data_IF_747001661765
#
_entry.id   IF_747001661765
#
_cell.length_a   1.000
_cell.length_b   1.000
_cell.length_c   1.000
_cell.angle_alpha   90.00
_cell.angle_beta   90.00
_cell.angle_gamma   90.00
#
_symmetry.space_group_name_H-M   'P 1'
#
loop_
_entity.id
_entity.type
_entity.pdbx_description
1 polymer ?
#
# COMPACT_ATOMS: atom_id res chain seq x y z
N UNK A 1 11.14 -11.27 0.05
CA UNK A 1 10.46 -10.62 0.31
C UNK A 1 11.29 -9.18 -0.38
N UNK A 2 12.50 -9.15 0.52
CA UNK A 2 13.68 -7.75 0.61
C UNK A 2 13.42 -7.39 -0.88
N UNK A 3 13.61 -8.06 -2.21
CA UNK A 3 13.48 -7.38 -3.26
C UNK A 3 12.20 -6.39 -3.91
N UNK A 4 10.72 -6.67 -3.25
CA UNK A 4 9.98 -6.14 -3.45
C UNK A 4 9.59 -4.70 -2.73
N UNK A 5 10.49 -4.95 -1.29
CA UNK A 5 9.91 -3.26 -0.65
C UNK A 5 10.44 -2.51 -1.31
N UNK A 6 9.41 -1.34 -1.45
CA UNK A 6 9.69 -0.05 -1.89
C UNK A 6 9.28 1.19 -0.75
N UNK A 7 10.30 1.90 -0.48
CA UNK A 7 10.38 3.35 0.24
C UNK A 7 9.62 4.91 -0.85
N UNK A 8 8.85 4.97 -0.61
CA UNK A 8 8.44 6.62 -1.66
C UNK A 8 9.37 7.64 -0.87
N UNK A 9 10.30 7.58 0.43
CA UNK A 9 10.74 8.50 0.84
C UNK A 9 12.13 8.93 0.05
N UNK A 10 13.43 8.02 -0.72
CA UNK A 10 13.71 7.72 -1.58
C UNK A 10 13.80 8.43 -3.04
N UNK A 11 12.37 8.65 -3.21
CA UNK A 11 12.50 9.04 -4.56
C UNK A 11 11.84 10.05 -4.53
N UNK A 12 12.17 11.26 -4.00
CA UNK A 12 11.90 12.57 -3.80
C UNK A 12 12.51 13.40 -5.31
N UNK A 13 13.06 12.89 -6.17
CA UNK A 13 13.36 13.33 -7.81
C UNK A 13 12.28 13.05 -8.51
N UNK A 14 11.52 11.89 -8.37
CA UNK A 14 10.74 11.22 -9.35
C UNK A 14 9.13 12.08 -9.42
N UNK A 15 9.36 13.45 -10.76
CA UNK A 15 7.81 13.61 -10.25
C UNK A 15 6.54 12.85 -10.55
N UNK A 16 5.98 13.15 -9.90
CA UNK A 16 4.36 12.50 -10.11
C UNK A 16 3.27 13.68 -9.79
N UNK A 17 3.34 14.50 -10.97
CA UNK A 17 2.12 15.45 -11.06
C UNK A 17 0.70 15.20 -11.62
N UNK A 18 -0.09 16.01 -11.10
CA UNK A 18 -1.15 15.83 -11.53
C UNK A 18 -2.06 17.41 -11.31
N UNK A 19 -3.32 17.46 -11.97
CA UNK A 19 -3.87 18.82 -11.86
C UNK A 19 -4.30 19.49 -10.41
N UNK A 20 -3.40 20.64 -10.26
CA UNK A 20 -3.03 21.06 -8.68
C UNK A 20 -2.39 20.94 -7.84
N UNK A 21 -1.59 19.51 -8.41
CA UNK A 21 -0.18 19.12 -7.69
C UNK A 21 0.81 19.14 -9.08
N UNK A 22 1.12 20.15 -9.82
CA UNK A 22 2.38 20.00 -10.64
C UNK A 22 3.57 19.94 -9.82
N UNK A 23 3.73 20.26 -8.94
CA UNK A 23 5.18 19.54 -7.92
C UNK A 23 5.02 18.50 -7.31
N UNK A 24 4.12 18.10 -7.31
CA UNK A 24 4.47 16.28 -6.53
C UNK A 24 4.78 15.66 -7.30
N UNK A 25 5.89 14.57 -6.32
CA UNK A 25 6.78 13.65 -6.55
C UNK A 25 6.19 12.23 -6.15
N UNK A 26 6.91 11.00 -5.97
CA UNK A 26 6.69 9.67 -5.29
C UNK A 26 7.03 10.01 -4.37
N UNK A 27 8.23 10.93 -3.52
CA UNK A 27 7.79 11.04 -2.19
C UNK A 27 7.10 11.52 -1.37
N UNK A 28 6.37 12.58 -2.03
CA UNK A 28 5.07 13.26 -1.87
C UNK A 28 3.79 12.91 -2.25
N UNK A 29 3.66 11.76 -2.55
CA UNK A 29 2.03 11.48 -3.80
C UNK A 29 2.10 9.86 -4.37
N UNK A 30 3.37 9.16 -4.02
CA UNK A 30 3.37 8.01 -4.62
C UNK A 30 3.10 6.47 -3.55
N UNK A 31 2.61 6.88 -2.31
CA UNK A 31 2.29 5.78 -1.54
C UNK A 31 1.70 4.47 -2.50
N UNK A 32 0.23 4.83 -3.12
CA UNK A 32 -0.49 4.23 -4.19
C UNK A 32 0.71 3.17 -5.12
N UNK A 33 1.11 3.84 -5.81
CA UNK A 33 2.76 3.41 -7.09
C UNK A 33 3.17 2.74 -6.00
N UNK A 34 4.24 2.81 -4.91
CA UNK A 34 4.99 1.90 -4.22
C UNK A 34 3.87 0.91 -3.73
N UNK A 35 2.93 1.04 -2.76
CA UNK A 35 2.13 -0.27 -2.52
C UNK A 35 1.50 -1.38 -3.60
N UNK A 36 1.40 -0.89 -4.77
CA UNK A 36 1.25 -1.80 -5.96
C UNK A 36 2.35 -2.29 -6.45
N UNK A 37 3.74 -1.84 -6.34
CA UNK A 37 4.91 -2.76 -6.47
C UNK A 37 5.21 -3.66 -5.71
N UNK A 38 4.56 -3.42 -4.28
CA UNK A 38 5.57 -4.43 -3.26
C UNK A 38 4.06 -5.30 -3.31
N UNK A 39 2.44 -5.36 -3.64
CA UNK A 39 1.72 -6.74 -3.83
C UNK A 39 1.52 -7.08 -4.63
N UNK A 40 2.07 -6.29 -5.88
CA UNK A 40 2.27 -7.22 -6.75
C UNK A 40 3.41 -8.27 -6.68
N UNK A 41 4.46 -7.70 -6.42
CA UNK A 41 5.78 -7.99 -6.30
C UNK A 41 5.66 -9.87 -5.51
N UNK A 42 4.53 -9.68 -4.06
CA UNK A 42 4.56 -10.71 -3.50
C UNK A 42 3.39 -11.91 -3.80
N UNK A 43 2.68 -11.50 -4.72
CA UNK A 43 2.35 -12.63 -5.35
C UNK A 43 2.62 -12.91 -6.70
N UNK A 44 3.42 -12.17 -7.55
CA UNK A 44 3.67 -12.57 -8.85
C UNK A 44 5.34 -13.15 -9.04
N UNK A 45 5.80 -12.29 -7.87
CA UNK A 45 7.49 -12.22 -8.02
C UNK A 45 7.94 -11.51 -8.75
N UNK A 46 7.14 -10.69 -9.50
CA UNK A 46 7.50 -9.27 -10.43
C UNK A 46 8.62 -8.35 -9.60
N UNK A 47 9.53 -7.64 -10.38
CA UNK A 47 10.12 -6.46 -9.51
C UNK A 47 10.34 -5.80 -10.86
N UNK A 48 9.15 -4.48 -10.41
CA UNK A 48 8.85 -3.17 -11.42
C UNK A 48 9.55 -2.07 -10.58
N UNK A 49 10.46 -1.00 -11.35
CA UNK A 49 11.01 0.45 -10.91
C UNK A 49 10.15 0.77 -10.56
N UNK A 50 10.28 1.34 -9.58
CA UNK A 50 8.89 3.04 -9.57
C UNK A 50 9.21 3.69 -10.81
N UNK A 51 9.78 4.27 -11.29
CA UNK A 51 10.22 4.97 -12.16
C UNK A 51 8.94 4.20 -13.07
N UNK A 52 8.90 2.53 -13.52
CA UNK A 52 8.34 2.12 -15.07
C UNK A 52 6.78 2.14 -13.78
N UNK A 53 6.55 1.64 -12.98
CA UNK A 53 5.29 2.24 -12.23
C UNK A 53 4.53 3.67 -12.37
N UNK A 54 5.44 4.11 -11.70
CA UNK A 54 4.91 5.43 -12.11
C UNK A 54 4.64 6.11 -13.46
N UNK A 55 5.34 5.67 -14.50
CA UNK A 55 4.94 5.88 -16.02
C UNK A 55 3.46 5.52 -16.71
N UNK A 56 3.83 3.96 -16.18
CA UNK A 56 2.36 3.49 -16.04
C UNK A 56 1.18 4.32 -15.56
N UNK A 57 1.37 4.45 -14.24
CA UNK A 57 -0.40 5.59 -13.50
C UNK A 57 -0.36 5.95 -14.10
N UNK A 58 0.53 6.99 -14.41
CA UNK A 58 0.49 8.37 -15.09
C UNK A 58 -0.19 8.27 -16.82
N UNK A 59 0.77 7.49 -17.28
CA UNK A 59 -0.24 7.07 -19.03
C UNK A 59 -1.13 7.09 -19.01
N UNK A 60 -1.51 5.53 -17.97
CA UNK A 60 -2.79 5.40 -18.34
C UNK A 60 -3.93 6.55 -17.25
N UNK A 61 -3.59 7.09 -16.90
CA UNK A 61 -4.58 8.12 -15.98
C UNK A 61 -5.01 7.67 -14.99
N UNK A 62 -4.47 6.59 -13.93
CA UNK A 62 -4.61 6.53 -12.50
C UNK A 62 -3.92 7.06 -11.62
N UNK A 63 -3.29 8.41 -11.93
CA UNK A 63 -2.58 9.31 -11.23
C UNK A 63 -3.95 10.43 -11.30
N UNK A 64 -4.12 10.62 -10.19
CA UNK A 64 -4.91 11.90 -10.13
C UNK A 64 -5.00 12.43 -8.67
N UNK A 65 -5.56 13.94 -8.66
CA UNK A 65 -5.64 14.64 -7.76
C UNK A 65 -5.72 13.89 -6.20
N UNK A 66 -4.48 14.21 -5.73
CA UNK A 66 -4.53 13.50 -4.25
C UNK A 66 -3.82 12.12 -4.29
N UNK A 67 -3.66 11.31 -5.62
CA UNK A 67 -2.72 9.95 -4.80
C UNK A 67 -3.32 9.49 -6.01
N UNK A 68 -3.55 8.18 -6.13
CA UNK A 68 -3.26 6.95 -7.28
C UNK A 68 -4.90 6.46 -7.22
N UNK A 69 -5.08 6.38 -8.27
CA UNK A 69 -6.95 5.60 -8.31
C UNK A 69 -6.46 4.38 -8.66
N UNK A 70 -6.47 3.64 -7.69
CA UNK A 70 -6.05 2.14 -7.19
C UNK A 70 -6.79 1.62 -7.86
N UNK A 71 -8.08 1.06 -8.22
CA UNK A 71 -8.82 0.58 -9.04
C UNK A 71 -8.38 0.66 -10.43
N UNK A 72 -8.19 1.72 -10.76
CA UNK A 72 -8.28 1.46 -12.58
C UNK A 72 -6.55 1.21 -12.66
N UNK A 73 -5.52 1.60 -11.69
CA UNK A 73 -3.98 0.99 -11.53
C UNK A 73 -3.80 -0.73 -11.78
N UNK A 74 -4.54 -1.42 -10.59
CA UNK A 74 -5.11 -2.36 -10.62
C UNK A 74 -5.48 -3.35 -12.15
N UNK A 75 -6.46 -2.75 -12.12
CA UNK A 75 -7.22 -3.28 -13.06
C UNK A 75 -6.50 -2.96 -14.73
N UNK A 76 -5.73 -2.13 -14.70
CA UNK A 76 -4.66 -2.27 -16.22
C UNK A 76 -3.25 -3.09 -15.59
N UNK A 77 -2.65 -2.98 -14.30
CA UNK A 77 -1.82 -4.45 -14.16
C UNK A 77 -2.40 -5.55 -14.81
N UNK A 78 -3.55 -5.97 -13.65
CA UNK A 78 -3.90 -7.46 -14.38
C UNK A 78 -3.90 -7.99 -16.04
N UNK A 79 -3.84 -6.85 -16.62
CA UNK A 79 -3.86 -7.26 -18.12
C UNK A 79 -2.72 -7.28 -18.12
N UNK A 80 -1.59 -6.79 -17.68
CA UNK A 80 0.26 -7.25 -18.12
C UNK A 80 0.37 -8.15 -17.15
N UNK A 81 0.05 -8.77 -15.54
CA UNK A 81 0.45 -9.85 -15.15
C UNK A 81 -0.27 -10.93 -14.68
N UNK A 82 0.30 -11.85 -14.15
CA UNK A 82 -0.95 -13.65 -13.97
C UNK A 82 -1.17 -13.07 -12.50
N UNK A 83 -2.04 -11.92 -12.14
CA UNK A 83 -2.90 -11.48 -11.00
C UNK A 83 -4.62 -11.72 -10.92
N UNK A 84 -5.15 -11.35 -9.82
CA UNK A 84 -6.64 -10.99 -9.89
C UNK A 84 -6.18 -10.26 -8.74
N UNK A 85 -7.26 -8.60 -9.27
CA UNK A 85 -7.56 -8.26 -7.78
C UNK A 85 -8.60 -7.77 -7.40
N UNK A 86 -9.66 -7.69 -6.53
CA UNK A 86 -11.32 -8.05 -5.67
C UNK A 86 -10.84 -6.78 -4.37
N UNK A 87 -12.09 -6.23 -4.14
CA UNK A 87 -12.38 -5.20 -3.24
C UNK A 87 -13.07 -5.80 -1.70
N UNK A 88 -12.94 -5.47 -1.00
CA UNK A 88 -13.60 -6.03 0.19
C UNK A 88 -13.14 -4.40 1.90
N UNK A 89 -14.53 -5.08 2.14
CA UNK A 89 -14.88 -3.95 3.57
C UNK A 89 -14.51 -4.95 4.75
N UNK A 90 -14.52 -5.98 4.49
CA UNK A 90 -14.60 -7.25 5.55
C UNK A 90 -13.53 -7.17 5.92
N UNK A 91 -13.05 -7.35 7.31
CA UNK A 91 -11.64 -7.73 7.84
C UNK A 91 -11.59 -9.31 8.04
N UNK A 92 -12.33 -9.99 8.54
CA UNK A 92 -12.49 -11.46 8.35
C UNK A 92 -12.25 -12.16 6.55
N UNK A 93 -12.41 -11.37 5.47
CA UNK A 93 -12.48 -11.99 4.19
C UNK A 93 -11.05 -11.17 3.77
N UNK A 94 -10.36 -9.92 4.39
CA UNK A 94 -9.27 -9.69 4.35
C UNK A 94 -8.05 -10.93 4.80
N UNK A 95 -8.54 -11.16 6.19
CA UNK A 95 -7.43 -12.41 6.81
C UNK A 95 -7.86 -13.79 5.86
N UNK A 96 -8.93 -14.31 5.92
CA UNK A 96 -8.77 -15.29 4.93
C UNK A 96 -8.21 -15.22 3.66
N UNK A 97 -8.10 -14.47 3.20
CA UNK A 97 -7.26 -14.03 1.89
C UNK A 97 -6.21 -14.28 2.15
N UNK A 98 -5.49 -13.51 3.03
CA UNK A 98 -3.77 -13.53 3.29
C UNK A 98 -3.19 -14.88 3.49
N UNK A 99 -4.49 -15.82 4.76
CA UNK A 99 -4.14 -16.85 5.23
C UNK A 99 -3.50 -18.00 3.79
N UNK A 100 -4.81 -18.07 2.52
CA UNK A 100 -5.01 -18.60 1.48
C UNK A 100 -3.31 -18.02 0.43
N UNK A 101 -2.36 -16.84 1.52
CA UNK A 101 -1.05 -16.94 0.57
C UNK A 101 -1.51 -15.63 -0.49
N UNK A 102 -2.31 -14.69 -0.37
CA UNK A 102 -2.81 -13.91 -1.28
C UNK A 102 -2.05 -12.44 -0.42
N UNK A 103 -2.32 -10.85 -1.28
CA UNK A 103 -1.36 -9.72 -0.47
C UNK A 103 -2.89 -8.71 -0.39
N UNK A 104 -2.49 -7.70 0.54
CA UNK A 104 -3.67 -6.90 -0.24
C UNK A 104 -2.84 -5.65 -0.28
N UNK A 105 -3.88 -4.59 -0.81
CA UNK A 105 -3.58 -3.22 -0.22
C UNK A 105 -4.39 -2.66 0.67
N UNK A 106 -3.85 -1.96 1.75
CA UNK A 106 -5.29 -1.20 2.80
C UNK A 106 -5.06 0.83 2.40
N UNK A 107 -6.37 0.57 2.47
CA UNK A 107 -6.79 2.29 2.23
C UNK A 107 -6.71 3.21 3.62
N UNK A 108 -5.59 3.52 4.29
CA UNK A 108 -5.89 4.14 5.47
C UNK A 108 -6.73 5.60 5.59
N UNK A 109 -7.44 6.13 6.25
CA UNK A 109 -8.05 7.39 6.34
C UNK A 109 -7.50 8.67 6.48
N UNK A 110 -6.45 8.40 7.01
CA UNK A 110 -5.91 9.75 7.67
C UNK A 110 -6.31 10.07 9.18
N UNK A 111 -6.40 8.74 10.23
CA UNK A 111 -7.25 8.93 11.51
C UNK A 111 -6.17 9.15 12.74
N UNK A 112 -4.55 9.16 12.07
CA UNK A 112 -3.41 9.46 12.27
C UNK A 112 -2.48 8.48 13.38
N UNK A 113 -3.26 6.67 12.67
CA UNK A 113 -2.43 5.55 13.38
C UNK A 113 -1.33 5.72 12.73
N UNK A 114 -1.40 5.64 10.72
CA UNK A 114 -0.30 5.25 10.26
C UNK A 114 -0.01 6.71 9.41
N UNK A 115 -0.83 7.42 8.75
CA UNK A 115 -0.84 8.59 8.32
C UNK A 115 -2.21 9.74 8.97
N UNK A 116 -1.27 10.72 8.83
CA UNK A 116 -2.08 12.10 9.12
C UNK A 116 -2.91 12.41 7.98
N UNK A 117 -2.78 11.43 6.47
CA UNK A 117 -3.83 12.17 5.84
C UNK A 117 -4.10 10.09 4.67
N UNK A 118 -4.83 10.50 4.12
CA UNK A 118 -4.71 9.53 3.49
C UNK A 118 -4.05 8.72 2.68
N UNK A 119 -3.65 7.47 3.20
CA UNK A 119 -2.37 6.54 2.44
C UNK A 119 -2.58 5.36 2.06
N UNK A 120 -1.90 4.82 1.15
CA UNK A 120 -1.58 3.16 0.93
C UNK A 120 -0.79 2.47 1.39
N UNK A 121 -1.15 0.90 2.19
CA UNK A 121 0.15 0.44 2.55
C UNK A 121 0.13 -1.32 1.93
N UNK A 122 1.05 -1.96 2.14
CA UNK A 122 0.74 -3.14 1.32
C UNK A 122 0.76 -4.14 2.84
N UNK A 123 -0.03 -4.74 2.69
CA UNK A 123 -0.56 -5.89 3.80
C UNK A 123 0.08 -7.37 2.94
N UNK A 124 0.94 -7.88 3.82
CA UNK A 124 1.97 -9.12 3.21
C UNK A 124 1.61 -10.52 3.99
N UNK A 125 0.73 -10.84 4.97
CA UNK A 125 0.43 -11.70 5.51
C UNK A 125 -0.32 -11.54 6.91
N UNK A 126 -0.16 -12.72 7.83
CA UNK A 126 -0.35 -12.34 9.56
C UNK A 126 0.87 -13.30 9.96
N UNK A 127 0.92 -13.24 11.00
CA UNK A 127 2.31 -13.52 11.83
C UNK A 127 1.52 -13.56 13.26
N UNK A 128 1.49 -14.73 13.85
CA UNK A 128 1.14 -14.67 15.42
C UNK A 128 0.08 -13.28 15.71
N UNK A 129 -1.13 -13.42 14.92
CA UNK A 129 -2.18 -12.35 15.08
C UNK A 129 -2.18 -11.66 14.64
N UNK A 130 -0.95 -10.42 13.98
CA UNK A 130 -0.92 -9.17 13.34
C UNK A 130 -0.71 -9.28 12.45
N UNK A 131 -0.54 -8.35 11.33
CA UNK A 131 -0.65 -8.14 10.33
C UNK A 131 0.80 -7.87 9.48
N UNK A 132 1.26 -8.26 8.94
CA UNK A 132 2.66 -7.25 8.15
C UNK A 132 2.45 -7.03 7.12
N UNK A 133 2.87 -5.35 7.29
CA UNK A 133 2.62 -4.28 6.64
C UNK A 133 3.72 -3.60 5.89
N UNK A 134 3.97 -3.27 4.73
CA UNK A 134 5.17 -2.70 4.42
C UNK A 134 4.54 -0.90 3.83
N UNK A 135 4.82 -0.80 4.52
CA UNK A 135 4.31 1.05 5.06
C UNK A 135 5.49 1.78 3.99
N UNK A 136 5.33 2.04 2.52
CA UNK A 136 5.76 3.00 1.56
C UNK A 136 6.61 4.44 2.36
N UNK A 137 5.67 4.68 3.58
CA UNK A 137 6.01 5.98 3.76
C UNK A 137 6.61 5.90 5.10
N UNK A 138 7.34 4.68 5.32
CA UNK A 138 7.68 4.84 6.98
C UNK A 138 9.17 5.09 6.62
N UNK A 139 9.79 6.08 8.17
CA UNK A 139 10.90 6.55 8.47
C UNK A 139 11.45 6.51 9.66
N UNK A 140 12.06 6.88 10.22
CA UNK A 140 13.15 6.71 10.99
C UNK A 140 11.97 7.19 12.39
N UNK A 141 11.07 6.98 13.59
CA UNK A 141 10.78 7.55 14.52
C UNK A 141 9.32 7.63 14.12
N UNK A 142 8.59 7.33 13.09
CA UNK A 142 7.09 7.57 12.45
C UNK A 142 6.26 7.01 13.44
N UNK A 143 6.35 5.56 14.03
CA UNK A 143 5.94 4.88 14.81
C UNK A 143 5.99 4.76 16.18
N UNK A 144 7.02 5.79 16.67
CA UNK A 144 7.20 5.81 18.25
C UNK A 144 7.30 7.51 18.37
N UNK A 145 6.38 8.29 17.91
CA UNK A 145 6.39 9.68 17.99
C UNK A 145 5.09 9.69 19.34
N UNK A 146 4.48 8.96 19.37
CA UNK A 146 3.21 9.16 20.86
C UNK A 146 3.27 7.34 21.35
N UNK A 147 2.49 7.72 22.12
CA UNK A 147 1.81 6.76 23.05
C UNK A 147 1.31 5.47 21.97
N UNK A 148 0.13 6.34 21.80
CA UNK A 148 -1.32 5.17 20.99
C UNK A 148 -0.20 4.61 19.78
N UNK A 149 0.79 5.13 19.41
CA UNK A 149 1.24 4.59 17.85
C UNK A 149 2.60 3.51 18.47
N UNK A 150 3.10 3.65 19.55
CA UNK A 150 4.19 2.52 20.63
C UNK A 150 3.25 1.47 20.41
N UNK A 151 2.36 1.62 21.12
CA UNK A 151 1.76 0.69 22.00
C UNK A 151 1.04 -0.21 20.84
N UNK A 152 0.43 0.11 20.01
CA UNK A 152 -0.09 -0.69 18.52
C UNK A 152 0.72 -0.62 17.10
N UNK A 153 1.79 -0.60 16.86
CA UNK A 153 2.63 -0.73 16.03
C UNK A 153 3.79 -1.32 16.43
N UNK A 154 4.20 -2.48 15.81
CA UNK A 154 5.57 -2.44 16.12
C UNK A 154 6.42 -2.48 14.96
N UNK A 155 7.43 -2.14 14.66
CA UNK A 155 8.38 -1.77 13.14
C UNK A 155 9.76 -2.45 13.61
N UNK A 156 9.51 -3.92 12.47
CA UNK A 156 10.73 -4.85 12.52
C UNK A 156 11.73 -4.17 10.82
N UNK A 157 12.87 -3.78 10.97
CA UNK A 157 13.68 -3.69 9.97
C UNK A 157 12.27 -2.65 8.72
N UNK A 158 11.91 -2.90 7.83
CA UNK A 158 11.28 -2.52 6.73
C UNK A 158 10.12 -2.58 6.49
N UNK A 159 9.22 -3.66 7.84
CA UNK A 159 7.92 -4.02 8.00
C UNK A 159 7.80 -3.44 9.44
N UNK A 160 6.41 -2.98 9.46
CA UNK A 160 5.55 -2.71 10.25
C UNK A 160 4.67 -3.94 10.83
N UNK A 161 4.30 -3.77 12.25
CA UNK A 161 3.16 -5.32 12.51
C UNK A 161 2.39 -3.92 13.58
N UNK A 162 0.73 -4.17 13.34
CA UNK A 162 -0.10 -4.28 13.82
C UNK A 162 -1.45 -5.16 13.93
N UNK A 163 -2.33 -5.10 15.45
CA UNK A 163 -3.39 -5.85 14.85
C UNK A 163 -4.40 -5.41 14.04
N UNK A 164 -5.01 -6.88 13.11
CA UNK A 164 -5.90 -6.72 12.35
C UNK A 164 -7.12 -5.06 12.68
N UNK A 165 -7.58 -5.12 13.82
CA UNK A 165 -8.08 -4.19 14.60
C UNK A 165 -7.94 -3.02 14.49
N UNK A 166 -6.86 -2.80 14.50
CA UNK A 166 -6.42 -1.52 14.39
C UNK A 166 -5.60 -0.93 13.33
N UNK A 167 -5.47 -2.10 12.27
CA UNK A 167 -5.73 -1.26 10.34
C UNK A 167 -6.94 -0.82 10.20
N UNK A 168 -8.01 -1.92 10.79
CA UNK A 168 -9.52 -2.03 10.23
C UNK A 168 -10.40 -0.61 10.25
N UNK A 169 -9.61 0.25 11.74
CA UNK A 169 -10.10 1.19 12.43
C UNK A 169 -9.81 2.13 12.21
N UNK A 170 -8.22 2.31 11.02
CA UNK A 170 -7.78 3.46 10.59
C UNK A 170 -8.31 3.24 8.94
N UNK A 171 -8.85 2.21 8.63
CA UNK A 171 -9.83 2.38 7.24
C UNK A 171 -11.17 2.67 7.08
N UNK A 172 -11.71 2.67 8.30
CA UNK A 172 -12.82 3.52 8.28
C UNK A 172 -12.96 4.32 7.45
N UNK A 173 -13.99 5.16 6.95
CA UNK A 173 -13.96 5.80 5.70
C UNK A 173 -13.94 6.04 4.68
N UNK A 174 -12.75 5.34 4.40
CA UNK A 174 -12.25 4.58 2.87
C UNK A 174 -13.42 3.07 2.04
N UNK A 175 -13.61 3.43 1.17
CA UNK A 175 -14.77 2.57 0.09
C UNK A 175 -13.60 2.50 -0.91
N UNK A 176 -12.87 1.19 -1.17
CA UNK A 176 -12.67 -0.16 -0.67
C UNK A 176 -11.66 0.31 0.19
N UNK A 177 -11.63 -0.20 1.42
CA UNK A 177 -10.74 -0.33 2.47
C UNK A 177 -9.86 -1.41 2.28
N UNK A 178 -9.86 -2.48 1.53
CA UNK A 178 -8.76 -3.04 1.02
C UNK A 178 -8.99 -3.57 -0.56
N UNK A 179 -8.06 -3.66 -0.96
CA UNK A 179 -7.90 -4.39 -2.65
C UNK A 179 -6.85 -5.37 -2.10
N UNK A 180 -7.40 -6.98 -2.50
CA UNK A 180 -7.04 -8.05 -2.25
C UNK A 180 -6.65 -8.55 -3.73
N UNK A 181 -5.20 -9.04 -3.31
CA UNK A 181 -4.24 -9.48 -4.98
C UNK A 181 -3.77 -10.74 -4.53
N UNK A 182 -4.25 -11.55 -5.28
CA UNK A 182 -3.76 -13.55 -5.69
C UNK A 182 -3.54 -13.42 -6.98
N UNK A 183 -2.41 -14.39 -6.68
CA UNK A 183 -1.95 -15.24 -8.19
C UNK A 183 -2.79 -15.72 -9.06
N UNK A 184 -3.08 -15.65 -9.84
CA UNK A 184 -3.64 -16.50 -11.02
C UNK A 184 -2.73 -17.71 -11.60
N UNK A 185 -3.72 -18.58 -11.18
CA UNK A 185 -3.14 -20.49 -11.22
C UNK A 185 -2.68 -20.82 -12.67
#
# INVERSE_FOLDING_TARGET
LKGFLVNQNHFARISYPAKGYEKATIKSSGCGVCSAIIALGAVTGSMISVQTMRDWAVNWGARVPGGTDMNKLLRLLSGRFPFKARQTNDRNVLLGHLRAGGAAICNVSGKGMFSAGGHFMAVLGELGGKLCIADPGLYSGKYSVNARRRANVTVSGELIFASPAVLDADCVGRWPRYYLLEREG
#
